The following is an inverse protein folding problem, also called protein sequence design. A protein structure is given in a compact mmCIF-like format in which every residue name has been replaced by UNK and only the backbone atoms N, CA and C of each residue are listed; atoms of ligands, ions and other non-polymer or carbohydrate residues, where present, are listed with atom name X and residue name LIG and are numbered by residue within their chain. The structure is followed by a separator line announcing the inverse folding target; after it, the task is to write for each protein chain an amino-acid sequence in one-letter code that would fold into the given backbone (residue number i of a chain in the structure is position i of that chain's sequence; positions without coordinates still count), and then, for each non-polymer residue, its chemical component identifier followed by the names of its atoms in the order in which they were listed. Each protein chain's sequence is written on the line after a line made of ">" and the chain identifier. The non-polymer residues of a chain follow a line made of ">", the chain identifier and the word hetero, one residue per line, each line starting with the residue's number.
data_IF_258226911573
#
_entry.id   IF_258226911573
#
_cell.length_a   1.000
_cell.length_b   1.000
_cell.length_c   1.000
_cell.angle_alpha   90.00
_cell.angle_beta   90.00
_cell.angle_gamma   90.00
#
_symmetry.space_group_name_H-M   'P 1'
#
loop_
_entity.id
_entity.type
_entity.pdbx_description
1 polymer ?
#
# COMPACT_ATOMS: atom_id res chain seq x y z
N UNK A 1 16.70 -25.61 6.24
CA UNK A 1 16.43 -26.07 5.34
C UNK A 1 17.15 -25.27 4.14
N UNK A 2 17.06 -25.61 2.85
CA UNK A 2 17.77 -25.14 1.64
C UNK A 2 17.05 -23.84 1.10
N UNK A 3 17.55 -23.22 1.15
CA UNK A 3 16.94 -21.68 0.63
C UNK A 3 16.32 -22.07 -0.93
N UNK A 4 14.85 -21.39 -1.25
CA UNK A 4 13.68 -21.72 -2.44
C UNK A 4 15.10 -20.99 -3.29
N UNK A 5 14.24 -21.65 -4.88
CA UNK A 5 15.17 -21.23 -5.83
C UNK A 5 14.89 -19.44 -6.50
N UNK A 6 14.14 -18.93 -6.26
CA UNK A 6 13.31 -17.65 -6.38
C UNK A 6 14.11 -16.99 -5.45
N UNK A 7 14.47 -17.62 -4.10
CA UNK A 7 15.53 -16.57 -3.06
C UNK A 7 17.01 -16.71 -3.74
N UNK A 8 17.27 -17.46 -4.34
CA UNK A 8 18.73 -17.58 -4.46
C UNK A 8 19.06 -16.75 -5.74
N UNK A 9 17.98 -17.08 -6.77
CA UNK A 9 17.94 -16.35 -8.17
C UNK A 9 18.12 -14.65 -7.74
N UNK A 10 17.47 -13.89 -6.66
CA UNK A 10 17.01 -13.00 -6.28
C UNK A 10 18.52 -11.96 -5.50
N UNK A 11 18.33 -12.89 -4.97
CA UNK A 11 19.69 -13.13 -4.01
C UNK A 11 21.36 -12.47 -5.12
N UNK A 12 21.29 -13.55 -5.89
CA UNK A 12 22.59 -13.08 -7.10
C UNK A 12 21.78 -12.21 -8.27
N UNK A 13 20.65 -12.01 -8.40
CA UNK A 13 20.21 -11.03 -9.08
C UNK A 13 20.92 -9.44 -8.68
N UNK A 14 20.25 -9.07 -7.15
CA UNK A 14 20.97 -7.84 -6.92
C UNK A 14 21.91 -7.62 -5.73
N UNK A 15 22.99 -8.66 -6.09
CA UNK A 15 23.94 -9.38 -5.02
C UNK A 15 23.77 -8.26 -3.44
N UNK A 16 22.61 -9.34 -2.81
CA UNK A 16 22.26 -8.95 -1.82
C UNK A 16 21.82 -10.22 -1.16
N UNK A 17 21.93 -10.56 0.23
CA UNK A 17 21.90 -11.44 1.39
C UNK A 17 20.32 -11.51 2.16
N UNK A 18 19.21 -12.07 1.67
CA UNK A 18 17.80 -12.45 2.38
C UNK A 18 17.82 -13.41 3.28
N UNK A 19 17.12 -13.13 4.89
CA UNK A 19 17.68 -13.66 5.86
C UNK A 19 15.85 -14.36 6.09
N UNK A 20 15.93 -15.49 6.38
CA UNK A 20 14.88 -16.09 6.40
C UNK A 20 13.90 -15.89 7.88
N UNK A 21 13.29 -14.87 8.05
CA UNK A 21 12.98 -13.78 9.27
C UNK A 21 11.67 -12.96 9.30
N UNK A 22 10.46 -12.93 10.12
CA UNK A 22 9.80 -12.04 9.98
C UNK A 22 10.04 -10.65 10.45
N UNK A 23 11.18 -10.91 10.92
CA UNK A 23 11.78 -9.48 11.61
C UNK A 23 12.81 -8.93 11.17
N UNK A 24 13.76 -9.40 10.43
CA UNK A 24 14.66 -8.57 10.13
C UNK A 24 14.53 -7.84 8.89
N UNK A 25 15.32 -6.80 8.56
CA UNK A 25 15.34 -5.78 7.36
C UNK A 25 15.97 -7.16 6.06
N UNK A 26 15.32 -6.83 4.75
CA UNK A 26 15.75 -7.82 3.91
C UNK A 26 15.33 -9.32 4.20
N UNK A 27 14.11 -9.41 4.15
CA UNK A 27 13.67 -10.80 4.71
C UNK A 27 12.89 -11.38 4.08
N UNK A 28 12.77 -12.81 4.41
CA UNK A 28 11.09 -13.80 3.44
C UNK A 28 11.06 -14.60 4.71
N UNK A 29 9.49 -15.19 4.45
CA UNK A 29 9.01 -16.32 4.58
C UNK A 29 8.52 -17.18 4.21
N UNK A 30 8.47 -18.33 4.77
CA UNK A 30 8.08 -19.57 3.81
C UNK A 30 6.67 -19.76 4.55
N UNK A 31 5.56 -20.85 3.46
CA UNK A 31 4.56 -21.71 3.92
C UNK A 31 5.15 -22.91 4.46
N UNK A 32 4.04 -23.54 4.97
CA UNK A 32 4.53 -25.16 4.78
C UNK A 32 5.12 -25.97 4.13
N UNK A 33 5.00 -25.22 2.84
CA UNK A 33 5.07 -26.13 1.09
C UNK A 33 6.80 -25.68 0.72
N UNK A 34 6.86 -24.70 1.75
CA UNK A 34 8.20 -24.26 1.03
C UNK A 34 8.17 -22.94 0.06
N UNK A 35 7.35 -22.45 0.04
CA UNK A 35 6.46 -21.44 -1.14
C UNK A 35 7.23 -20.04 -0.44
N UNK A 36 7.58 -19.10 -0.80
CA UNK A 36 7.29 -18.00 -0.76
C UNK A 36 6.39 -17.43 -0.37
N UNK A 37 5.92 -16.81 0.96
CA UNK A 37 4.66 -15.90 1.17
C UNK A 37 5.08 -14.20 1.80
N UNK A 38 6.11 -14.14 2.00
CA UNK A 38 6.03 -13.03 2.43
C UNK A 38 7.84 -12.26 2.13
N UNK A 39 7.79 -11.18 1.38
CA UNK A 39 9.25 -9.85 1.52
C UNK A 39 9.17 -8.96 1.82
N UNK A 40 10.30 -8.99 2.86
CA UNK A 40 10.74 -7.42 3.06
C UNK A 40 11.55 -7.01 2.13
N UNK A 41 11.78 -6.11 1.49
CA UNK A 41 13.32 -5.42 0.71
C UNK A 41 13.30 -4.14 1.43
N UNK A 42 14.68 -3.81 2.04
CA UNK A 42 15.14 -2.50 2.41
C UNK A 42 15.98 -1.54 1.61
N UNK A 43 16.56 -0.60 1.23
CA UNK A 43 17.65 0.20 0.48
C UNK A 43 18.40 -0.51 -0.62
N UNK A 44 17.37 -1.20 -1.64
CA UNK A 44 17.72 -1.77 -2.69
C UNK A 44 17.51 -0.93 -4.23
N UNK A 45 18.50 -0.02 -4.50
CA UNK A 45 18.12 1.59 -5.15
C UNK A 45 17.81 0.76 -6.79
N UNK A 46 17.88 -0.61 -6.87
CA UNK A 46 18.33 -1.02 -8.59
C UNK A 46 16.98 -2.41 -8.23
N UNK A 47 16.02 -2.36 -6.92
CA UNK A 47 15.03 -2.93 -7.44
C UNK A 47 14.24 -2.67 -8.57
N UNK A 48 13.58 -3.47 -8.99
CA UNK A 48 12.30 -3.59 -9.90
C UNK A 48 11.15 -4.27 -9.37
N UNK A 49 9.83 -3.99 -9.35
CA UNK A 49 8.81 -5.29 -9.28
C UNK A 49 9.06 -6.43 -10.29
N UNK A 50 9.27 -6.40 -11.32
CA UNK A 50 9.34 -7.19 -12.00
C UNK A 50 10.86 -8.08 -11.75
N UNK A 51 11.85 -7.66 -10.96
CA UNK A 51 12.48 -8.66 -10.29
C UNK A 51 12.45 -9.86 -9.90
N UNK A 52 10.87 -9.51 -9.39
CA UNK A 52 10.28 -10.47 -8.40
C UNK A 52 9.32 -11.16 -9.04
N UNK A 53 8.97 -11.54 -10.68
CA UNK A 53 7.94 -12.14 -11.03
C UNK A 53 7.56 -13.13 -10.65
N UNK A 54 9.24 -14.30 -10.28
CA UNK A 54 8.55 -15.66 -10.15
C UNK A 54 8.42 -16.29 -8.75
N UNK A 55 7.77 -14.61 -7.71
CA UNK A 55 7.51 -15.21 -6.71
C UNK A 55 6.10 -15.13 -6.56
N UNK A 56 5.13 -16.49 -7.08
CA UNK A 56 4.12 -16.31 -7.51
C UNK A 56 2.51 -16.76 -6.21
N UNK A 57 3.67 -17.31 -5.07
CA UNK A 57 2.30 -17.51 -3.43
C UNK A 57 2.52 -16.23 -3.00
N UNK A 58 3.23 -15.04 -2.94
CA UNK A 58 3.54 -13.36 -2.16
C UNK A 58 1.89 -13.59 -1.86
N UNK A 59 1.92 -13.26 -0.64
CA UNK A 59 1.20 -12.98 0.35
C UNK A 59 1.03 -11.31 1.12
N UNK A 60 2.07 -11.24 1.43
CA UNK A 60 3.05 -9.98 2.19
C UNK A 60 4.02 -9.52 1.05
N UNK A 61 4.32 -8.06 0.62
CA UNK A 61 5.09 -7.49 0.13
C UNK A 61 5.38 -6.15 0.94
N UNK A 62 6.28 -6.14 1.80
CA UNK A 62 6.96 -4.56 1.94
C UNK A 62 8.42 -4.29 0.91
N UNK A 63 8.48 -3.15 0.48
CA UNK A 63 9.61 -2.44 -0.02
C UNK A 63 10.00 -1.19 0.36
N UNK A 64 10.54 -0.96 0.64
CA UNK A 64 10.76 -0.05 1.36
C UNK A 64 12.28 0.81 1.21
N UNK A 65 12.35 2.77 0.66
CA UNK A 65 13.28 3.20 0.01
C UNK A 65 14.21 2.18 -0.69
N UNK A 66 13.40 1.87 -2.09
CA UNK A 66 14.03 1.03 -3.28
C UNK A 66 14.25 1.57 -4.16
N UNK A 67 13.62 3.22 -4.23
CA UNK A 67 13.53 3.99 -5.13
C UNK A 67 12.32 3.46 -6.44
N UNK A 68 11.80 2.75 -6.18
CA UNK A 68 10.53 2.83 -6.80
C UNK A 68 9.47 4.04 -7.45
N UNK A 69 9.20 3.90 -9.05
CA UNK A 69 8.97 5.00 -9.19
C UNK A 69 7.48 4.52 -9.98
N UNK A 70 7.45 3.39 -10.30
CA UNK A 70 5.87 2.52 -10.79
C UNK A 70 5.41 1.29 -10.08
N UNK A 71 4.40 0.99 -10.84
CA UNK A 71 4.13 -0.32 -10.03
C UNK A 71 3.99 -1.58 -11.29
N UNK A 72 5.22 -1.52 -12.68
CA UNK A 72 5.72 -2.33 -13.66
C UNK A 72 5.71 -3.82 -13.22
N UNK A 73 5.01 -4.71 -13.37
CA UNK A 73 5.06 -6.25 -13.26
C UNK A 73 4.30 -6.29 -11.33
N UNK A 74 3.62 -5.89 -11.21
CA UNK A 74 2.81 -6.14 -9.78
C UNK A 74 1.74 -7.28 -10.29
N UNK A 75 1.29 -6.71 -11.29
CA UNK A 75 0.19 -7.95 -11.63
C UNK A 75 0.26 -9.33 -12.00
N UNK A 76 1.40 -9.72 -11.71
CA UNK A 76 2.31 -11.29 -11.14
C UNK A 76 1.84 -11.48 -9.75
N UNK A 77 1.02 -10.60 -8.73
CA UNK A 77 1.29 -10.95 -7.58
C UNK A 77 -0.55 -11.37 -6.82
N UNK A 78 -1.10 -11.89 -7.48
CA UNK A 78 -2.22 -11.75 -7.42
C UNK A 78 -2.68 -12.20 -5.91
N UNK A 79 -2.39 -12.87 -5.25
CA UNK A 79 -2.20 -13.39 -4.07
C UNK A 79 -2.23 -12.32 -2.70
N UNK A 80 -1.52 -10.99 -3.20
CA UNK A 80 -1.57 -10.37 -2.14
C UNK A 80 -2.62 -9.77 -1.17
N UNK A 81 -2.47 -9.59 0.06
CA UNK A 81 -3.38 -9.09 0.96
C UNK A 81 -3.01 -7.95 1.49
N UNK A 82 -1.28 -8.09 1.67
CA UNK A 82 -0.51 -6.58 2.27
C UNK A 82 0.60 -6.13 1.56
N UNK A 83 0.12 -5.09 0.80
CA UNK A 83 0.92 -4.18 0.07
C UNK A 83 1.61 -3.17 0.67
N UNK A 84 3.07 -2.95 0.84
CA UNK A 84 3.79 -1.81 1.57
C UNK A 84 4.86 -1.21 0.69
N UNK A 85 4.60 -0.15 0.44
CA UNK A 85 5.81 0.60 -0.34
C UNK A 85 5.95 1.89 -0.10
N UNK A 86 6.39 2.17 1.25
CA UNK A 86 6.85 3.11 1.69
C UNK A 86 8.42 3.88 1.48
N UNK A 87 7.79 4.83 0.96
CA UNK A 87 9.54 5.41 0.98
C UNK A 87 9.91 5.25 -0.41
N UNK A 88 8.84 5.18 -1.21
CA UNK A 88 9.77 5.63 -2.20
C UNK A 88 8.97 6.72 -3.62
N UNK A 89 9.27 6.58 -5.05
CA UNK A 89 9.34 7.50 -5.65
C UNK A 89 8.11 7.31 -6.99
N UNK A 90 6.98 6.27 -6.06
CA UNK A 90 5.77 6.06 -7.29
C UNK A 90 5.08 7.23 -7.26
N UNK A 91 4.56 7.17 -8.56
CA UNK A 91 3.49 8.26 -9.35
C UNK A 91 2.55 7.76 -10.15
N UNK A 92 2.13 6.57 -10.08
CA UNK A 92 1.23 6.22 -10.57
C UNK A 92 0.88 4.79 -9.99
N UNK A 93 -0.80 4.47 -9.94
CA UNK A 93 -0.90 3.14 -9.31
C UNK A 93 -1.81 2.43 -10.63
N UNK A 94 -1.37 2.53 -11.97
CA UNK A 94 -1.38 1.63 -12.89
C UNK A 94 -1.23 0.12 -12.40
N UNK A 95 -2.00 -0.50 -12.47
CA UNK A 95 -2.23 -2.31 -12.66
C UNK A 95 -2.35 -2.84 -11.38
N UNK A 96 -2.38 -1.99 -10.27
CA UNK A 96 -3.08 -2.51 -9.04
C UNK A 96 -4.44 -3.13 -8.71
N UNK A 97 -4.93 -2.43 -9.76
CA UNK A 97 -6.24 -2.99 -10.15
C UNK A 97 -6.57 -4.61 -10.44
N UNK A 98 -5.64 -5.24 -10.70
CA UNK A 98 -5.22 -6.66 -10.46
C UNK A 98 -5.13 -7.60 -9.12
N UNK A 99 -4.90 -6.35 -8.13
CA UNK A 99 -5.01 -7.38 -6.77
C UNK A 99 -5.81 -7.19 -5.98
N UNK A 100 -7.03 -8.07 -6.66
CA UNK A 100 -8.44 -8.66 -6.02
C UNK A 100 -8.63 -8.85 -4.75
N UNK A 101 -7.46 -9.19 -3.78
CA UNK A 101 -7.03 -10.10 -2.41
C UNK A 101 -6.96 -8.74 -2.06
N UNK A 102 -6.35 -7.79 -2.25
CA UNK A 102 -5.53 -6.68 -1.34
C UNK A 102 -6.77 -6.28 -0.12
N UNK A 103 -6.25 -6.34 0.69
CA UNK A 103 -7.14 -5.72 1.92
C UNK A 103 -5.98 -4.94 3.08
N UNK A 104 -4.75 -4.60 2.55
CA UNK A 104 -3.90 -3.74 3.29
C UNK A 104 -3.15 -3.13 2.47
N UNK A 105 -3.22 -1.66 2.28
CA UNK A 105 -2.63 -0.86 1.51
C UNK A 105 -1.52 0.14 1.96
N UNK A 106 -0.42 0.34 2.18
CA UNK A 106 0.50 1.29 2.21
C UNK A 106 1.49 1.66 1.48
N UNK A 107 1.28 3.17 1.04
CA UNK A 107 2.00 3.70 -0.22
C UNK A 107 2.52 5.19 0.71
N UNK A 108 2.76 5.43 1.96
CA UNK A 108 3.01 6.48 2.22
C UNK A 108 4.23 7.00 1.98
N UNK A 109 4.51 8.39 1.80
CA UNK A 109 5.77 9.00 1.59
C UNK A 109 5.79 8.24 0.09
N UNK A 110 5.31 9.20 -1.21
CA UNK A 110 5.44 8.72 -2.54
C UNK A 110 5.23 10.26 -3.43
N UNK A 111 5.01 10.03 -4.56
CA UNK A 111 5.17 11.05 -5.19
C UNK A 111 3.35 11.11 -6.07
N UNK A 112 2.52 10.08 -5.24
CA UNK A 112 1.37 10.38 -5.73
C UNK A 112 0.65 11.53 -6.09
N UNK A 113 -0.52 11.76 -7.15
CA UNK A 113 -1.21 12.77 -7.36
C UNK A 113 -2.32 12.13 -7.78
N UNK A 114 -2.83 11.83 -8.54
CA UNK A 114 -3.89 10.44 -8.32
C UNK A 114 -3.60 9.33 -8.10
N UNK A 115 -5.40 8.59 -7.71
CA UNK A 115 -5.25 7.55 -6.98
C UNK A 115 -6.95 7.11 -7.72
N UNK A 116 -7.08 6.58 -8.92
CA UNK A 116 -8.00 6.72 -9.36
C UNK A 116 -8.31 4.76 -9.72
N UNK A 117 -7.06 4.14 -9.61
CA UNK A 117 -7.12 2.41 -10.33
C UNK A 117 -7.35 2.42 -8.83
N UNK A 118 -7.87 2.69 -7.46
CA UNK A 118 -8.01 1.85 -6.04
C UNK A 118 -9.70 2.09 -6.29
N UNK A 119 -10.21 2.71 -7.03
CA UNK A 119 -11.77 2.06 -7.33
C UNK A 119 -12.07 0.83 -7.44
N UNK A 120 -11.16 0.46 -7.87
CA UNK A 120 -11.31 -1.49 -8.44
C UNK A 120 -10.94 -2.36 -7.15
N UNK A 121 -10.76 -1.84 -5.55
CA UNK A 121 -9.79 -2.57 -4.87
C UNK A 121 -11.23 -2.62 -3.61
N UNK A 122 -12.32 -3.18 -3.77
CA UNK A 122 -12.75 -3.14 -2.53
C UNK A 122 -13.21 -3.92 -1.71
N UNK A 123 -11.92 -4.68 -1.70
CA UNK A 123 -11.75 -5.43 -0.13
C UNK A 123 -11.14 -4.73 0.40
N UNK A 124 -10.31 -3.31 0.59
CA UNK A 124 -9.65 -2.79 1.19
C UNK A 124 -10.45 -2.34 2.42
N UNK A 125 -9.48 -2.84 3.57
CA UNK A 125 -9.64 -2.37 4.97
C UNK A 125 -8.95 -1.25 5.48
N UNK A 126 -7.55 -1.20 4.94
CA UNK A 126 -6.78 -0.40 5.82
C UNK A 126 -6.05 0.19 4.53
N UNK A 127 -6.06 1.75 4.42
CA UNK A 127 -5.56 2.47 3.35
C UNK A 127 -4.56 3.73 4.11
N UNK A 128 -3.17 3.04 3.46
CA UNK A 128 -2.41 4.48 4.26
C UNK A 128 -1.75 5.13 2.59
N UNK A 129 -2.04 6.61 3.13
CA UNK A 129 -2.01 7.09 1.37
C UNK A 129 -1.23 8.65 2.43
N UNK A 130 -0.50 8.80 2.92
CA UNK A 130 0.35 9.72 3.92
C UNK A 130 1.31 10.61 3.20
N UNK A 131 1.80 11.70 2.96
CA UNK A 131 2.94 12.15 2.62
C UNK A 131 2.91 12.19 1.35
N UNK A 132 2.14 12.29 0.55
CA UNK A 132 1.77 12.58 -0.93
C UNK A 132 1.42 13.60 -1.51
N UNK A 133 1.14 13.99 -2.57
CA UNK A 133 0.59 15.18 -2.83
C UNK A 133 -1.39 15.41 -3.69
N UNK A 134 -1.61 14.10 -2.84
CA UNK A 134 -3.16 13.96 -3.53
C UNK A 134 -3.62 14.74 -3.25
N UNK A 135 -5.04 15.13 -4.19
CA UNK A 135 -6.16 15.97 -3.95
C UNK A 135 -7.74 16.11 -3.97
N UNK A 136 -7.52 14.97 -5.35
CA UNK A 136 -8.99 14.18 -5.41
C UNK A 136 -9.16 13.09 -4.99
N UNK A 137 -9.88 12.71 -4.13
CA UNK A 137 -10.32 11.45 -3.10
C UNK A 137 -11.27 10.85 -3.55
N UNK A 138 -12.03 10.97 -5.09
CA UNK A 138 -13.21 10.71 -5.92
C UNK A 138 -13.48 9.34 -6.14
N UNK A 139 -12.00 8.44 -6.20
CA UNK A 139 -12.14 7.26 -6.30
C UNK A 139 -12.37 6.30 -4.97
N UNK A 140 -12.20 6.99 -3.75
CA UNK A 140 -12.40 6.34 -2.63
C UNK A 140 -13.85 5.68 -2.49
N UNK A 141 -14.71 6.38 -3.14
CA UNK A 141 -16.35 6.57 -2.63
C UNK A 141 -16.93 5.25 -2.79
N UNK A 142 -16.55 4.42 -3.28
CA UNK A 142 -16.79 2.90 -3.37
C UNK A 142 -16.24 1.84 -2.38
N UNK A 143 -15.31 2.43 -1.64
CA UNK A 143 -14.54 1.66 -0.60
C UNK A 143 -15.31 1.15 0.71
N UNK A 144 -16.37 0.75 0.69
CA UNK A 144 -17.14 0.54 1.99
C UNK A 144 -16.43 -0.58 3.01
N UNK A 145 -16.14 -1.17 2.40
CA UNK A 145 -15.01 -1.78 3.56
C UNK A 145 -13.90 -1.36 4.37
N UNK A 146 -13.25 -0.25 3.79
CA UNK A 146 -12.36 0.74 4.72
C UNK A 146 -12.76 0.60 6.17
N UNK A 147 -12.01 0.38 7.22
CA UNK A 147 -11.78 0.85 8.62
C UNK A 147 -10.75 1.49 9.01
N UNK A 148 -9.81 2.07 8.43
CA UNK A 148 -8.58 2.59 8.43
C UNK A 148 -8.19 3.35 7.07
N UNK A 149 -8.65 4.92 7.41
CA UNK A 149 -7.88 6.07 6.40
C UNK A 149 -6.66 6.71 6.83
N UNK A 150 -5.53 6.61 5.95
CA UNK A 150 -4.95 7.55 6.68
C UNK A 150 -4.43 8.74 5.38
N UNK A 151 -4.51 10.25 5.32
CA UNK A 151 -4.59 11.14 4.35
C UNK A 151 -3.45 11.88 4.89
N UNK A 152 -3.09 12.14 5.85
CA UNK A 152 -2.61 12.95 6.20
C UNK A 152 -0.75 13.74 5.21
N UNK A 153 -0.87 15.17 5.30
CA UNK A 153 0.24 15.19 4.57
C UNK A 153 0.00 15.36 2.83
N UNK A 154 -1.44 15.70 2.65
CA UNK A 154 -1.77 16.12 1.29
C UNK A 154 -1.95 16.94 0.81
N UNK A 155 -3.18 17.08 -0.26
CA UNK A 155 -3.36 18.48 -0.31
C UNK A 155 -5.19 18.53 -0.47
N UNK A 156 -5.30 17.38 0.02
CA UNK A 156 -6.89 17.26 -0.20
C UNK A 156 -8.12 18.44 0.58
N UNK A 157 -9.14 18.66 0.13
CA UNK A 157 -10.19 19.92 0.77
C UNK A 157 -11.79 19.51 0.50
N UNK A 158 -11.72 18.71 -0.02
CA UNK A 158 -13.11 17.88 -0.19
C UNK A 158 -13.36 16.71 0.34
N UNK A 159 -13.82 16.50 1.28
CA UNK A 159 -14.61 15.28 1.80
C UNK A 159 -15.25 14.25 1.59
N UNK A 160 -16.40 15.21 1.00
CA UNK A 160 -17.46 14.02 -0.23
C UNK A 160 -17.64 13.09 -0.34
N UNK A 161 -16.49 12.42 -0.98
CA UNK A 161 -16.14 11.46 -1.36
C UNK A 161 -16.27 9.71 0.04
N UNK A 162 -16.13 10.59 1.39
CA UNK A 162 -15.83 9.59 2.18
C UNK A 162 -17.14 9.29 2.85
N UNK A 163 -18.95 10.32 2.72
CA UNK A 163 -19.74 10.20 3.44
C UNK A 163 -20.12 8.48 3.21
N UNK A 164 -19.83 7.76 2.25
CA UNK A 164 -20.74 6.53 2.15
C UNK A 164 -19.80 4.80 2.93
N UNK A 165 -18.84 5.62 3.65
CA UNK A 165 -17.58 4.72 4.04
C UNK A 165 -18.34 4.83 5.64
N UNK A 166 -18.95 3.75 5.75
CA UNK A 166 -19.74 3.58 7.10
C UNK A 166 -18.90 2.76 7.92
N UNK A 167 -18.17 2.00 7.38
CA UNK A 167 -17.01 1.18 8.29
C UNK A 167 -16.07 1.75 9.06
N UNK A 168 -15.80 3.21 8.43
CA UNK A 168 -14.31 4.22 8.87
C UNK A 168 -14.32 3.68 10.40
N UNK A 169 -13.56 3.65 10.86
CA UNK A 169 -13.55 3.86 12.29
C UNK A 169 -12.16 5.02 12.45
N UNK A 170 -11.02 4.75 12.08
CA UNK A 170 -10.05 5.88 12.07
C UNK A 170 -9.55 6.33 11.17
N UNK A 171 -9.52 7.56 10.86
CA UNK A 171 -9.48 8.46 9.79
C UNK A 171 -8.49 9.98 10.23
N UNK A 172 -7.27 9.85 9.53
CA UNK A 172 -6.13 10.90 9.76
C UNK A 172 -6.13 11.68 8.37
N UNK A 173 -5.80 12.91 8.80
CA UNK A 173 -5.95 13.80 7.92
C UNK A 173 -5.30 15.11 7.86
N UNK A 174 -4.67 15.33 9.09
CA UNK A 174 -3.53 16.47 9.12
C UNK A 174 -3.13 16.87 8.28
N UNK A 175 -2.63 17.56 8.19
CA UNK A 175 -2.21 18.42 6.99
C UNK A 175 -2.29 18.24 5.32
N UNK A 176 -3.80 18.96 5.50
CA UNK A 176 -4.90 18.91 4.58
C UNK A 176 -4.92 20.58 4.40
N UNK A 177 -5.77 20.59 2.84
CA UNK A 177 -6.31 22.17 2.83
C UNK A 177 -7.88 21.74 3.07
N UNK A 178 -8.44 21.29 4.17
CA UNK A 178 -9.64 21.02 4.77
C UNK A 178 -10.23 22.63 5.53
N UNK A 179 -10.97 22.56 5.23
CA UNK A 179 -11.99 24.21 5.83
C UNK A 179 -13.36 23.40 6.45
N UNK A 180 -14.09 22.22 5.97
CA UNK A 180 -14.87 21.82 6.23
C UNK A 180 -14.81 20.67 6.36
N UNK A 181 -15.23 20.29 7.39
CA UNK A 181 -15.86 18.71 7.81
C UNK A 181 -17.42 18.28 8.16
N UNK A 182 -18.71 18.83 7.45
CA UNK A 182 -19.85 18.30 7.53
C UNK A 182 -20.20 17.06 7.16
N UNK A 183 -19.97 16.88 5.92
CA UNK A 183 -19.30 15.73 5.55
C UNK A 183 -19.35 13.98 6.26
N UNK A 184 -18.26 14.43 7.20
CA UNK A 184 -18.07 13.62 8.40
C UNK A 184 -18.83 13.33 9.39
N UNK A 185 -19.62 14.01 9.49
CA UNK A 185 -21.17 13.82 10.48
C UNK A 185 -21.78 12.69 10.05
N UNK A 186 -22.04 11.95 8.47
CA UNK A 186 -22.62 10.30 8.39
C UNK A 186 -21.21 9.37 8.60
N UNK A 187 -20.52 9.53 9.00
CA UNK A 187 -19.30 8.56 9.31
C UNK A 187 -20.06 8.11 11.21
N UNK A 188 -21.02 7.38 11.22
CA UNK A 188 -21.76 7.17 12.84
C UNK A 188 -20.33 6.23 13.25
N UNK A 189 -19.59 5.10 12.80
CA UNK A 189 -18.83 4.49 13.31
C UNK A 189 -17.14 4.53 13.54
N UNK A 190 -17.25 6.42 13.53
CA UNK A 190 -15.14 7.07 13.74
C UNK A 190 -15.62 7.27 14.86
N UNK A 191 -14.45 6.52 15.77
CA UNK A 191 -13.86 6.56 16.52
C UNK A 191 -12.57 7.20 16.92
N UNK A 192 -11.95 7.54 16.02
CA UNK A 192 -10.48 8.07 15.87
C UNK A 192 -10.64 9.07 14.87
N UNK A 193 -10.66 10.43 14.70
CA UNK A 193 -10.30 11.67 14.01
C UNK A 193 -8.82 12.48 14.28
N UNK A 194 -8.11 12.41 13.60
CA UNK A 194 -7.52 13.32 13.50
C UNK A 194 -7.29 14.34 12.80
N UNK A 195 -7.47 15.07 12.88
CA UNK A 195 -7.61 16.25 11.98
C UNK A 195 -6.99 17.47 12.52
N UNK A 196 -6.34 18.11 12.18
CA UNK A 196 -5.73 20.13 12.40
C UNK A 196 -6.78 20.91 11.41
N UNK A 197 -7.96 21.17 11.82
CA UNK A 197 -8.24 22.51 11.17
C UNK A 197 -7.35 24.01 11.44
N UNK A 198 -7.09 24.28 10.40
CA UNK A 198 -6.20 25.67 10.80
C UNK A 198 -7.24 26.55 11.16
#
# INVERSE_FOLDING_TARGET
>A
MEKPLEILNLEIKLNISLKQSKYATNSFSLDENNNVISLNLYYLKHLKLNHLSDFKHLEFLSIHNCNLDGLDGIQFFLKLNDLRLIHNNIQTLEGIEYLKELVYLDISDNRLIDINELSQLDQLKILRLGYNTIEDISSLKNLHNLEILELNNNKISNLNPLIKLHRLKNLVLRGNNITEIDSLFTLLNLQHLRSCLS
#
